data_IF_451458211694
#
_entry.id   IF_451458211694
#
_cell.length_a   1.000
_cell.length_b   1.000
_cell.length_c   1.000
_cell.angle_alpha   90.00
_cell.angle_beta   90.00
_cell.angle_gamma   90.00
#
_symmetry.space_group_name_H-M   'P 1'
#
loop_
_entity.id
_entity.type
_entity.pdbx_description
1 polymer ?
#
# COMPACT_ATOMS: atom_id res chain seq x y z
N UNK A 1 3.80 13.67 16.12
CA UNK A 1 2.71 13.12 15.22
C UNK A 1 2.81 12.29 14.06
N UNK A 2 2.09 11.41 13.87
CA UNK A 2 2.18 10.69 13.05
C UNK A 2 1.79 10.65 11.66
N UNK A 3 2.44 10.07 10.75
CA UNK A 3 1.53 9.98 9.17
C UNK A 3 0.74 9.11 9.15
N UNK A 4 -0.53 9.39 8.23
CA UNK A 4 -1.60 8.58 7.88
C UNK A 4 -1.50 8.42 6.67
N UNK A 5 -1.10 7.09 6.01
CA UNK A 5 -1.03 6.92 4.39
C UNK A 5 -2.63 6.04 4.14
N UNK A 6 -3.07 6.29 2.93
CA UNK A 6 -3.98 5.40 2.53
C UNK A 6 -3.48 5.07 1.10
N UNK A 7 -3.30 3.72 1.29
CA UNK A 7 -2.80 3.03 0.08
C UNK A 7 -4.01 2.42 -0.88
N UNK A 8 -4.30 3.06 -2.16
CA UNK A 8 -4.86 2.43 -2.94
C UNK A 8 -4.35 2.33 -4.49
N UNK A 9 -4.85 1.59 -5.55
CA UNK A 9 -4.03 1.24 -6.73
C UNK A 9 -4.80 2.33 -7.46
N UNK A 10 -4.24 3.07 -8.42
CA UNK A 10 -4.29 4.27 -9.16
C UNK A 10 -5.20 3.66 -10.14
N UNK A 11 -5.37 2.34 -10.72
CA UNK A 11 -6.76 1.72 -11.69
C UNK A 11 -8.12 1.77 -10.92
N UNK A 12 -8.37 1.43 -9.42
CA UNK A 12 -9.46 1.48 -9.30
C UNK A 12 -9.82 3.05 -8.36
N UNK A 13 -10.00 4.14 -9.17
CA UNK A 13 -10.37 5.28 -8.40
C UNK A 13 -11.87 5.35 -7.57
N UNK A 14 -12.33 4.65 -7.47
CA UNK A 14 -13.74 4.49 -6.84
C UNK A 14 -13.71 3.90 -5.95
N UNK A 15 -12.48 3.19 -5.24
CA UNK A 15 -12.12 2.91 -4.03
C UNK A 15 -12.12 3.97 -3.17
N UNK A 16 -11.16 4.66 -3.49
CA UNK A 16 -10.55 5.79 -2.84
C UNK A 16 -11.73 6.97 -2.38
N UNK A 17 -12.45 7.02 -3.78
CA UNK A 17 -13.73 8.15 -3.36
C UNK A 17 -14.42 7.46 -1.91
N UNK A 18 -14.65 5.79 -2.57
CA UNK A 18 -15.56 5.35 -1.28
C UNK A 18 -14.92 5.66 -0.12
N UNK A 19 -13.90 5.10 0.22
CA UNK A 19 -12.93 5.54 1.20
C UNK A 19 -12.79 6.69 2.28
N UNK A 20 -13.23 7.54 0.91
CA UNK A 20 -13.22 8.85 1.37
C UNK A 20 -14.47 9.19 1.99
N UNK A 21 -15.51 8.83 1.78
CA UNK A 21 -17.06 8.95 1.63
C UNK A 21 -17.39 8.44 3.15
N UNK A 22 -16.67 7.44 3.47
CA UNK A 22 -16.83 6.14 4.87
C UNK A 22 -16.60 6.92 5.79
N UNK A 23 -14.83 7.31 6.06
CA UNK A 23 -13.86 8.51 6.52
C UNK A 23 -13.77 9.66 6.95
N UNK A 24 -14.80 10.20 6.29
CA UNK A 24 -15.39 11.95 6.12
C UNK A 24 -15.15 12.15 7.31
N UNK A 25 -15.59 11.84 8.70
CA UNK A 25 -15.27 12.46 9.99
C UNK A 25 -14.02 12.21 10.54
N UNK A 26 -12.81 11.70 10.08
CA UNK A 26 -11.29 11.42 10.36
C UNK A 26 -11.00 12.60 11.09
N UNK A 27 -10.41 13.05 11.92
CA UNK A 27 -9.78 14.59 12.62
C UNK A 27 -8.73 14.38 11.93
N UNK A 28 -7.47 13.37 11.48
CA UNK A 28 -6.06 13.66 11.11
C UNK A 28 -6.01 13.81 9.51
N UNK A 29 -4.92 14.36 9.16
CA UNK A 29 -4.03 14.50 7.87
C UNK A 29 -3.72 12.82 7.28
N UNK A 30 -5.01 12.33 6.17
CA UNK A 30 -4.64 11.35 5.42
C UNK A 30 -3.99 12.20 3.88
N UNK A 31 -2.52 11.56 3.81
CA UNK A 31 -1.51 11.46 2.68
C UNK A 31 -2.65 9.85 1.76
N UNK A 32 -2.90 10.03 0.25
CA UNK A 32 -2.53 9.28 -0.44
C UNK A 32 -1.09 8.63 -1.01
N UNK A 33 -1.43 7.25 -1.07
CA UNK A 33 0.17 6.73 -1.60
C UNK A 33 -0.60 5.58 -2.99
N UNK A 34 0.06 5.89 -4.06
CA UNK A 34 -0.15 5.01 -4.89
C UNK A 34 0.50 3.25 -4.85
N UNK A 35 -0.73 2.27 -4.76
CA UNK A 35 -0.25 0.75 -4.60
C UNK A 35 0.80 0.48 -5.85
N UNK A 36 1.63 -0.89 -5.69
CA UNK A 36 1.73 -1.19 -6.63
C UNK A 36 0.75 -2.36 -7.48
N UNK A 37 0.50 -2.06 -8.41
CA UNK A 37 -0.28 -2.66 -9.59
C UNK A 37 0.20 -4.00 -9.52
N UNK A 38 -0.53 -5.32 -8.86
CA UNK A 38 -0.09 -6.73 -9.54
C UNK A 38 0.47 -6.83 -10.83
N UNK A 39 -0.53 -6.41 -11.46
CA UNK A 39 -0.54 -6.53 -13.36
C UNK A 39 0.55 -5.93 -13.57
N UNK A 40 1.81 -5.25 -13.28
CA UNK A 40 2.76 -4.64 -13.46
C UNK A 40 4.01 -5.87 -12.96
N UNK A 41 3.85 -6.27 -12.43
CA UNK A 41 4.65 -7.04 -11.46
C UNK A 41 5.43 -8.42 -12.90
N UNK A 42 6.92 -8.29 -12.93
CA UNK A 42 7.98 -9.05 -12.93
C UNK A 42 8.41 -9.92 -12.31
N UNK A 43 7.85 -11.17 -11.90
CA UNK A 43 8.28 -12.41 -11.18
C UNK A 43 9.39 -12.63 -10.97
N UNK A 44 10.07 -12.63 -12.38
CA UNK A 44 11.87 -13.01 -12.36
C UNK A 44 12.84 -11.67 -11.55
N UNK A 45 11.88 -10.99 -12.12
CA UNK A 45 12.88 -9.67 -11.99
C UNK A 45 12.88 -9.41 -10.22
N UNK A 46 11.75 -9.51 -9.64
CA UNK A 46 11.51 -9.48 -8.06
C UNK A 46 12.48 -10.79 -7.21
N UNK A 47 12.80 -12.44 -8.11
CA UNK A 47 13.29 -13.59 -7.53
C UNK A 47 14.73 -13.29 -7.38
N UNK A 48 15.29 -12.25 -8.92
CA UNK A 48 16.78 -11.65 -9.06
C UNK A 48 16.89 -10.71 -7.71
N UNK A 49 16.02 -10.13 -7.52
CA UNK A 49 16.19 -9.21 -6.67
C UNK A 49 16.16 -9.65 -4.78
N UNK A 50 15.71 -10.87 -5.07
CA UNK A 50 16.11 -11.46 -3.58
C UNK A 50 14.84 -11.31 -2.95
N UNK A 51 13.86 -11.08 -3.34
CA UNK A 51 12.42 -10.63 -2.81
C UNK A 51 11.25 -11.67 -2.55
N UNK A 52 11.21 -12.40 -3.83
CA UNK A 52 10.57 -13.54 -3.69
C UNK A 52 11.65 -14.67 -3.90
N UNK A 53 11.02 -15.84 -3.74
CA UNK A 53 11.81 -17.39 -3.56
C UNK A 53 11.00 -18.22 -5.20
N UNK A 54 12.03 -18.56 -5.80
CA UNK A 54 10.98 -19.25 -7.01
C UNK A 54 10.38 -20.44 -6.63
N UNK A 55 9.52 -20.65 -5.51
CA UNK A 55 8.54 -21.65 -5.14
C UNK A 55 7.28 -20.70 -4.27
N UNK A 56 7.19 -19.12 -4.36
CA UNK A 56 6.48 -18.49 -3.91
C UNK A 56 5.31 -18.87 -4.45
N UNK A 57 4.52 -19.45 -3.68
CA UNK A 57 3.27 -19.31 -4.52
C UNK A 57 2.35 -18.10 -4.38
N UNK A 58 2.83 -16.66 -3.86
CA UNK A 58 1.63 -15.71 -4.06
C UNK A 58 1.16 -15.19 -5.27
N UNK A 59 0.14 -14.54 -5.05
CA UNK A 59 -0.68 -13.93 -6.63
C UNK A 59 0.31 -12.86 -6.88
N UNK A 60 -0.12 -12.30 -7.92
CA UNK A 60 0.30 -11.15 -8.30
C UNK A 60 -0.21 -10.28 -7.14
N UNK A 61 -1.78 -10.32 -6.89
CA UNK A 61 -1.98 -8.94 -5.82
C UNK A 61 -1.32 -9.04 -4.78
N UNK A 62 -0.91 -9.76 -4.33
CA UNK A 62 -0.52 -10.34 -2.65
C UNK A 62 0.69 -9.50 -3.07
N UNK A 63 1.44 -10.16 -3.82
CA UNK A 63 2.96 -9.63 -3.75
C UNK A 63 2.85 -7.89 -4.26
N UNK A 64 1.96 -7.14 -4.90
CA UNK A 64 1.79 -6.19 -5.19
C UNK A 64 1.59 -5.72 -3.99
N UNK A 65 0.34 -5.86 -2.77
CA UNK A 65 0.41 -5.58 -1.68
C UNK A 65 1.65 -5.32 -0.90
N UNK A 66 2.42 -6.18 -1.01
CA UNK A 66 3.85 -6.30 0.06
C UNK A 66 4.39 -5.32 -0.20
N UNK A 67 4.64 -5.53 -1.81
CA UNK A 67 5.58 -4.31 -1.98
C UNK A 67 5.65 -3.07 -1.81
N UNK A 68 3.65 -2.66 -1.92
CA UNK A 68 3.07 -1.50 -1.49
C UNK A 68 3.50 -1.26 -0.11
N UNK A 69 3.36 -1.90 0.77
CA UNK A 69 3.93 -1.83 2.32
C UNK A 69 5.48 -2.06 2.36
N UNK A 70 5.76 -2.65 1.99
CA UNK A 70 7.89 -2.49 1.85
C UNK A 70 8.05 -0.75 1.63
N UNK A 71 7.42 -0.13 0.72
CA UNK A 71 7.99 1.36 0.05
C UNK A 71 7.53 1.97 1.40
N UNK A 72 6.75 1.89 1.67
CA UNK A 72 6.07 3.04 3.03
C UNK A 72 7.03 2.57 4.47
N UNK A 73 6.92 0.91 4.62
CA UNK A 73 8.31 0.50 5.37
C UNK A 73 9.54 1.25 5.25
N UNK A 74 9.92 1.10 4.24
CA UNK A 74 11.11 2.59 4.08
C UNK A 74 11.16 3.54 4.10
N UNK A 75 9.92 4.47 3.84
CA UNK A 75 10.20 5.64 4.29
C UNK A 75 10.30 5.90 6.24
N UNK A 76 9.19 4.87 6.55
CA UNK A 76 8.82 4.82 7.74
C UNK A 76 10.32 4.88 8.53
N UNK A 77 11.21 4.11 7.62
CA UNK A 77 12.91 4.06 8.74
C UNK A 77 13.62 5.29 8.60
N UNK A 78 13.80 5.80 6.77
CA UNK A 78 14.05 7.01 6.49
C UNK A 78 13.31 8.07 6.98
N UNK A 79 12.73 8.09 7.63
CA UNK A 79 12.20 9.14 8.33
C UNK A 79 11.89 9.36 9.71
N UNK A 80 12.78 8.59 10.29
CA UNK A 80 12.58 7.71 11.84
C UNK A 80 11.22 8.26 12.27
N UNK A 81 10.53 7.98 11.54
CA UNK A 81 8.88 8.09 12.50
C UNK A 81 8.17 7.22 12.24
N UNK A 82 6.88 6.79 13.03
CA UNK A 82 6.14 5.89 12.82
C UNK A 82 4.79 5.99 11.90
N UNK A 83 4.46 5.38 11.07
CA UNK A 83 3.56 5.58 9.84
C UNK A 83 2.25 4.61 10.12
N UNK A 84 0.86 5.48 10.21
CA UNK A 84 -0.51 4.54 9.61
C UNK A 84 -0.35 4.24 8.46
N UNK A 85 -0.75 3.16 7.97
CA UNK A 85 -1.06 2.54 7.16
C UNK A 85 -2.23 2.11 6.77
N UNK A 86 -3.63 3.11 6.29
CA UNK A 86 -4.69 2.36 5.89
C UNK A 86 -4.80 1.23 4.41
N UNK A 87 -5.46 0.33 4.30
CA UNK A 87 -5.77 0.06 2.96
C UNK A 87 -7.23 0.72 2.74
N UNK A 88 -7.62 0.98 1.41
CA UNK A 88 -8.52 1.64 0.48
C UNK A 88 -10.06 0.82 0.86
N UNK A 89 -9.86 -0.09 1.75
CA UNK A 89 -11.10 -0.21 2.48
C UNK A 89 -11.35 -0.67 3.66
N UNK A 90 -10.50 -0.04 4.31
CA UNK A 90 -10.61 0.80 5.95
C UNK A 90 -11.54 1.38 6.57
N UNK A 91 -12.12 0.78 7.39
CA UNK A 91 -13.18 1.77 8.15
C UNK A 91 -12.66 2.21 9.45
N UNK A 92 -12.72 3.74 9.73
CA UNK A 92 -11.96 3.87 10.61
C UNK A 92 -13.38 4.46 11.33
N UNK A 93 -13.99 4.38 11.71
CA UNK A 93 -15.19 4.79 12.52
C UNK A 93 -15.21 5.51 13.99
#
# INVERSE_FOLDING_TARGET
>A
MFDCKVLTLPRTPDRLDAFIAHNRRVAFELQVCHAVDGHQINRRELFEAGLITADADWTLGAIGNALSHRSLWKQAIQNDRPLIVLEDDAVVS
#
